data_IF_444263624416
#
_entry.id   IF_444263624416
#
_cell.length_a   1.000
_cell.length_b   1.000
_cell.length_c   1.000
_cell.angle_alpha   90.00
_cell.angle_beta   90.00
_cell.angle_gamma   90.00
#
_symmetry.space_group_name_H-M   'P 1'
#
loop_
_entity.id
_entity.type
_entity.pdbx_description
1 polymer ?
#
# COMPACT_ATOMS: atom_id res chain seq x y z
N UNK A 1 -12.05 4.77 32.14
CA UNK A 1 -13.00 3.98 31.45
C UNK A 1 -11.18 4.81 29.85
N UNK A 2 -11.22 5.69 30.47
CA UNK A 2 -10.01 6.51 28.86
C UNK A 2 -8.97 5.47 28.87
N UNK A 3 -7.96 4.92 29.84
CA UNK A 3 -6.86 4.26 29.96
C UNK A 3 -6.91 2.95 28.92
N UNK A 4 -8.80 2.23 28.81
CA UNK A 4 -9.08 1.07 27.88
C UNK A 4 -9.25 1.99 26.79
N UNK A 5 -9.56 2.79 26.33
CA UNK A 5 -9.95 3.40 25.03
C UNK A 5 -8.51 3.99 24.37
N UNK A 6 -7.46 4.16 25.02
CA UNK A 6 -6.23 4.48 24.63
C UNK A 6 -5.75 3.71 24.21
N UNK A 7 -5.40 2.18 25.05
CA UNK A 7 -5.06 1.16 24.71
C UNK A 7 -5.63 0.21 23.41
N UNK A 8 -6.59 0.30 23.02
CA UNK A 8 -7.90 0.05 22.19
C UNK A 8 -7.73 0.99 20.72
N UNK A 9 -7.01 2.09 21.08
CA UNK A 9 -7.17 2.72 19.63
C UNK A 9 -5.37 2.71 19.25
N UNK A 10 -4.10 2.81 20.76
CA UNK A 10 -3.08 2.22 19.94
C UNK A 10 -2.69 0.80 19.38
N UNK A 11 -3.58 -0.38 19.81
CA UNK A 11 -4.11 -1.56 19.00
C UNK A 11 -4.50 -1.36 17.64
N UNK A 12 -5.58 -0.66 17.58
CA UNK A 12 -6.16 -0.61 16.02
C UNK A 12 -5.40 0.59 15.34
N UNK A 13 -4.43 1.35 15.72
CA UNK A 13 -3.23 1.94 14.71
C UNK A 13 -2.24 1.18 14.81
N UNK A 14 -1.73 0.37 15.69
CA UNK A 14 -0.44 -0.83 15.22
C UNK A 14 -0.99 -1.68 14.33
N UNK A 15 -1.93 -2.39 14.45
CA UNK A 15 -2.54 -3.10 13.27
C UNK A 15 -2.75 -2.89 12.11
N UNK A 16 -3.70 -1.37 11.86
CA UNK A 16 -3.87 -0.64 10.92
C UNK A 16 -2.38 -0.50 10.16
N UNK A 17 -1.15 -0.37 10.96
CA UNK A 17 0.01 -0.27 10.34
C UNK A 17 0.80 -1.55 9.99
N UNK A 18 0.79 -2.10 10.79
CA UNK A 18 1.19 -3.56 10.88
C UNK A 18 1.27 -4.78 9.51
N UNK A 19 -0.46 -4.51 9.62
CA UNK A 19 -1.25 -5.49 8.58
C UNK A 19 -0.88 -5.34 7.25
N UNK A 20 -0.50 -4.64 6.50
CA UNK A 20 0.05 -4.20 5.31
C UNK A 20 1.15 -4.80 4.99
N UNK A 21 2.37 -4.81 5.95
CA UNK A 21 3.51 -5.20 5.95
C UNK A 21 3.25 -6.49 5.91
N UNK A 22 2.34 -7.36 6.88
CA UNK A 22 2.44 -9.06 7.25
C UNK A 22 1.83 -9.35 5.88
N UNK A 23 0.95 -8.67 5.24
CA UNK A 23 -0.46 -9.81 4.72
C UNK A 23 0.66 -9.48 3.04
N UNK A 24 1.24 -8.44 2.50
CA UNK A 24 1.88 -8.47 0.95
C UNK A 24 3.25 -8.79 1.39
N UNK A 25 3.80 -9.40 2.39
CA UNK A 25 5.54 -9.82 3.13
C UNK A 25 6.18 -8.53 2.98
N UNK A 26 6.52 -7.40 3.09
CA UNK A 26 7.05 -6.10 2.57
C UNK A 26 7.64 -6.03 3.64
N UNK A 27 8.73 -5.03 3.49
CA UNK A 27 9.87 -4.49 4.76
C UNK A 27 8.82 -3.24 4.74
N UNK A 28 8.46 -2.53 4.22
CA UNK A 28 7.95 -1.22 3.95
C UNK A 28 6.17 -1.32 3.56
N UNK A 29 5.44 0.24 4.00
CA UNK A 29 3.93 -0.09 3.62
C UNK A 29 3.43 0.32 1.86
N UNK A 30 4.66 1.19 1.63
CA UNK A 30 4.98 1.78 0.49
C UNK A 30 4.76 0.37 -0.75
N UNK A 31 6.13 -0.20 -0.38
CA UNK A 31 6.34 -1.51 -1.04
C UNK A 31 4.91 -2.81 -0.84
N UNK A 32 4.40 -2.68 0.44
CA UNK A 32 3.05 -3.49 0.13
C UNK A 32 2.19 -2.73 -0.61
N UNK A 33 2.16 -1.28 -0.96
CA UNK A 33 1.13 -0.48 -1.40
C UNK A 33 1.43 -1.38 -3.34
N UNK A 34 2.37 -1.44 -3.46
CA UNK A 34 3.06 -1.69 -5.13
C UNK A 34 2.85 -3.10 -5.22
N UNK A 35 3.33 -4.13 -4.40
CA UNK A 35 2.54 -5.55 -4.53
C UNK A 35 1.32 -5.93 -4.58
N UNK A 36 0.67 -5.52 -3.74
CA UNK A 36 -0.96 -4.94 -3.67
C UNK A 36 -1.39 -4.59 -5.20
N UNK A 37 -0.67 -3.61 -5.73
CA UNK A 37 -1.73 -3.30 -6.99
C UNK A 37 -1.21 -4.18 -8.06
N UNK A 38 0.38 -4.63 -7.95
CA UNK A 38 0.69 -5.97 -9.34
C UNK A 38 -0.31 -7.04 -9.19
N UNK A 39 -1.15 -7.58 -7.93
CA UNK A 39 -1.61 -8.32 -7.39
C UNK A 39 -3.41 -8.33 -7.98
N UNK A 40 -3.95 -7.14 -7.62
CA UNK A 40 -5.03 -6.72 -8.16
C UNK A 40 -5.22 -6.31 -9.70
N UNK A 41 -3.76 -6.15 -10.82
CA UNK A 41 -3.53 -6.04 -11.65
C UNK A 41 -3.92 -7.21 -12.57
N UNK A 42 -2.46 -7.75 -12.29
CA UNK A 42 -2.85 -9.37 -12.36
C UNK A 42 -4.17 -10.35 -12.35
N UNK A 43 -5.19 -9.93 -11.04
CA UNK A 43 -6.13 -10.50 -10.96
C UNK A 43 -7.37 -10.35 -12.29
N UNK A 44 -7.36 -8.87 -12.43
CA UNK A 44 -7.78 -8.15 -13.72
C UNK A 44 -6.90 -8.02 -15.38
N UNK A 45 -6.38 -9.17 -15.24
CA UNK A 45 -5.54 -9.02 -16.56
C UNK A 45 -6.31 -9.57 -17.74
N UNK A 46 -6.62 -9.12 -18.23
CA UNK A 46 -6.84 -9.09 -20.05
C UNK A 46 -5.61 -9.47 -21.09
N UNK A 47 -6.06 -10.30 -21.39
CA UNK A 47 -4.72 -10.66 -22.74
C UNK A 47 -3.97 -9.73 -23.01
N UNK A 48 -4.99 -8.62 -23.79
CA UNK A 48 -4.40 -7.31 -24.16
C UNK A 48 -3.09 -6.18 -23.13
N UNK A 49 -3.43 -6.63 -21.98
CA UNK A 49 -2.68 -5.86 -20.87
C UNK A 49 -1.26 -6.45 -20.18
N UNK A 50 -1.21 -8.07 -20.47
CA UNK A 50 -0.19 -8.84 -19.95
C UNK A 50 1.18 -8.23 -20.34
N UNK A 51 1.73 -7.63 -21.37
CA UNK A 51 2.50 -7.02 -21.17
C UNK A 51 3.03 -5.78 -20.74
N UNK A 52 2.21 -4.92 -20.26
CA UNK A 52 2.14 -3.56 -19.53
C UNK A 52 2.38 -4.22 -17.69
N UNK A 53 1.78 -5.51 -17.96
CA UNK A 53 1.81 -6.46 -16.38
C UNK A 53 3.15 -6.77 -16.03
N UNK A 54 3.94 -7.19 -17.52
CA UNK A 54 5.48 -8.14 -17.27
C UNK A 54 6.43 -6.60 -17.08
N UNK A 55 6.55 -5.70 -17.66
CA UNK A 55 7.33 -4.33 -17.55
C UNK A 55 7.08 -3.96 -15.89
N UNK A 56 5.36 -3.92 -15.51
CA UNK A 56 5.35 -3.60 -14.26
C UNK A 56 6.14 -4.52 -13.74
N UNK A 57 5.63 -5.83 -13.49
CA UNK A 57 6.45 -6.61 -12.86
C UNK A 57 7.99 -6.51 -12.63
N UNK A 58 8.91 -6.53 -13.95
CA UNK A 58 10.34 -6.15 -13.92
C UNK A 58 10.63 -5.29 -13.59
N UNK A 59 9.77 -4.04 -12.93
CA UNK A 59 10.09 -2.58 -12.80
C UNK A 59 9.81 -2.47 -11.34
N UNK A 60 8.64 -3.10 -11.10
CA UNK A 60 8.58 -3.18 -9.39
C UNK A 60 8.87 -3.50 -8.28
N UNK A 61 8.54 -5.09 -8.61
CA UNK A 61 9.19 -5.93 -7.39
C UNK A 61 10.58 -5.64 -7.26
N UNK A 62 11.60 -5.64 -8.50
CA UNK A 62 12.86 -5.82 -7.71
C UNK A 62 13.64 -4.41 -7.77
N UNK A 63 12.81 -3.84 -8.42
CA UNK A 63 13.79 -2.37 -7.96
C UNK A 63 13.19 -0.99 -7.96
N UNK A 64 11.76 -1.33 -7.79
CA UNK A 64 11.14 0.01 -6.79
C UNK A 64 11.21 0.09 -5.43
N UNK A 65 11.18 -1.15 -5.08
CA UNK A 65 11.52 -1.11 -3.21
C UNK A 65 10.14 -0.23 -2.61
N UNK A 66 9.18 0.32 -2.86
CA UNK A 66 8.17 1.27 -2.80
C UNK A 66 8.50 2.57 -3.33
N UNK A 67 9.36 2.51 -3.71
CA UNK A 67 10.02 4.43 -4.16
C UNK A 67 8.58 4.59 -5.46
N UNK A 68 7.75 4.08 -6.28
CA UNK A 68 6.85 4.62 -7.05
C UNK A 68 5.74 5.19 -6.47
N UNK A 69 5.64 4.24 -5.27
CA UNK A 69 4.16 4.40 -4.52
C UNK A 69 4.91 5.79 -3.18
N UNK A 70 6.02 5.62 -2.68
CA UNK A 70 6.60 6.65 -1.94
C UNK A 70 6.13 8.23 -3.17
N UNK A 71 6.62 8.28 -3.53
CA UNK A 71 6.44 9.36 -4.83
C UNK A 71 5.00 10.00 -4.98
N UNK A 72 4.35 8.81 -5.24
CA UNK A 72 2.87 9.40 -5.53
C UNK A 72 2.06 9.47 -4.24
N UNK A 73 2.51 8.81 -3.05
CA UNK A 73 1.91 9.28 -1.74
C UNK A 73 2.18 10.71 -1.50
N UNK A 74 3.77 10.71 -1.44
CA UNK A 74 4.19 12.53 -1.06
C UNK A 74 3.41 13.42 -2.14
N UNK A 75 3.05 13.27 -2.97
CA UNK A 75 1.92 14.40 -4.03
C UNK A 75 0.89 14.29 -3.81
N UNK A 76 0.58 13.25 -3.47
CA UNK A 76 -0.91 13.04 -2.29
C UNK A 76 -1.43 13.79 -1.34
N UNK A 77 0.18 13.20 -0.50
CA UNK A 77 -0.24 13.67 1.02
C UNK A 77 1.16 14.17 1.82
N UNK A 78 1.19 15.40 0.93
CA UNK A 78 2.35 16.35 1.31
C UNK A 78 2.93 16.51 2.99
N UNK A 79 1.88 16.31 3.93
CA UNK A 79 1.99 16.85 5.08
C UNK A 79 2.33 15.32 5.85
N UNK A 80 1.65 14.11 5.17
CA UNK A 80 2.40 12.63 5.72
C UNK A 80 3.78 12.41 5.21
N UNK A 81 4.29 11.37 6.46
CA UNK A 81 5.87 10.87 6.08
C UNK A 81 5.20 10.32 4.68
N UNK A 82 6.15 9.76 3.77
CA UNK A 82 5.81 8.65 2.69
C UNK A 82 4.81 7.61 3.04
N UNK A 83 5.58 6.99 3.86
CA UNK A 83 5.08 5.83 4.20
C UNK A 83 3.69 5.50 5.12
N UNK A 84 3.30 6.28 5.94
CA UNK A 84 2.36 6.84 6.44
C UNK A 84 1.23 7.60 5.30
N UNK A 85 1.48 7.90 4.14
CA UNK A 85 0.66 8.08 3.12
C UNK A 85 0.57 6.74 2.55
N UNK A 86 1.20 6.04 2.45
CA UNK A 86 0.98 4.60 1.28
C UNK A 86 0.27 3.62 2.07
N UNK A 87 0.12 3.62 3.64
CA UNK A 87 -0.86 3.02 4.63
C UNK A 87 -1.78 3.46 4.23
N UNK A 88 -2.26 4.77 3.84
CA UNK A 88 -3.59 5.43 4.28
C UNK A 88 -4.04 4.39 2.53
N UNK A 89 -3.75 4.65 1.59
CA UNK A 89 -3.32 4.20 0.44
C UNK A 89 -3.81 2.80 0.44
N UNK A 90 -3.16 1.83 0.82
CA UNK A 90 -3.21 0.41 1.38
C UNK A 90 -4.81 0.42 1.75
N UNK A 91 -4.84 0.72 2.44
CA UNK A 91 -6.31 0.72 3.70
C UNK A 91 -7.28 1.11 2.78
N UNK A 92 -7.43 2.19 1.46
CA UNK A 92 -8.10 2.47 0.76
C UNK A 92 -8.57 1.62 -0.73
N UNK A 93 -7.50 1.20 -1.13
CA UNK A 93 -7.61 0.28 -1.80
C UNK A 93 -7.90 -1.41 -1.73
N UNK A 94 -7.61 -1.65 -0.14
CA UNK A 94 -8.35 -3.00 0.34
C UNK A 94 -9.93 -2.73 0.81
N UNK A 95 -10.58 -1.48 1.29
CA UNK A 95 -11.71 -1.13 1.03
C UNK A 95 -12.81 -0.67 -0.33
N UNK A 96 -11.85 -0.69 -1.39
CA UNK A 96 -12.67 -0.36 -2.50
C UNK A 96 -13.00 1.17 -2.48
N UNK A 97 -12.14 2.31 -1.41
CA UNK A 97 -12.73 3.69 -1.35
C UNK A 97 -12.31 4.61 -2.68
N UNK A 98 -13.24 5.62 -2.58
CA UNK A 98 -12.93 6.18 -3.44
C UNK A 98 -11.68 7.19 -3.82
N UNK A 99 -10.82 7.24 -4.75
CA UNK A 99 -9.80 8.42 -4.68
C UNK A 99 -10.17 10.21 -4.29
N UNK A 100 -9.05 10.40 -3.51
CA UNK A 100 -9.60 11.87 -3.22
C UNK A 100 -9.02 13.29 -4.20
#
# INVERSE_FOLDING_TARGET
MLGKLLAAGALAAGVGYLYPLWNEHASTTCQAVEKRFLATTEADAHPARLLSLAVARVTLEPLSHGWVAATQAKGRYPALPPDLGCAVEYWRGLLDLPPR
#
